data_IF_055144308390
#
_entry.id   IF_055144308390
#
_cell.length_a   1.000
_cell.length_b   1.000
_cell.length_c   1.000
_cell.angle_alpha   90.00
_cell.angle_beta   90.00
_cell.angle_gamma   90.00
#
_symmetry.space_group_name_H-M   'P 1'
#
loop_
_entity.id
_entity.type
_entity.pdbx_description
1 polymer ?
#
# COMPACT_ATOMS: atom_id res chain seq x y z
N UNK A 1 13.90 2.09 -16.75
CA UNK A 1 14.19 1.33 -15.00
C UNK A 1 12.42 1.76 -14.78
N UNK A 2 11.71 1.33 -13.56
CA UNK A 2 10.37 1.38 -13.17
C UNK A 2 10.62 2.09 -11.55
N UNK A 3 10.45 3.57 -11.79
CA UNK A 3 11.06 4.14 -10.42
C UNK A 3 9.56 3.60 -9.44
N UNK A 4 8.22 3.68 -9.99
CA UNK A 4 7.06 3.12 -8.86
C UNK A 4 6.45 1.99 -9.41
N UNK A 5 5.85 1.70 -7.74
CA UNK A 5 5.17 0.29 -8.04
C UNK A 5 3.66 0.31 -7.30
N UNK A 6 2.93 -0.33 -7.98
CA UNK A 6 1.54 -0.22 -7.36
C UNK A 6 1.69 -2.42 -6.83
N UNK A 7 0.54 -2.45 -5.88
CA UNK A 7 0.69 -4.00 -5.28
C UNK A 7 -0.68 -4.03 -5.72
N UNK A 8 -1.18 -4.89 -5.82
CA UNK A 8 -2.60 -5.75 -6.23
C UNK A 8 -3.25 -6.89 -6.23
N UNK A 9 -4.17 -6.85 -5.46
CA UNK A 9 -5.07 -8.01 -4.76
C UNK A 9 -5.63 -8.84 -5.94
N UNK A 10 -4.99 -10.20 -6.19
CA UNK A 10 -5.66 -11.05 -6.89
C UNK A 10 -5.97 -12.27 -6.35
N UNK A 11 -7.48 -12.29 -6.50
CA UNK A 11 -8.06 -13.62 -5.94
C UNK A 11 -9.83 -13.54 -6.74
N UNK A 12 -10.13 -14.62 -6.45
CA UNK A 12 -11.39 -15.16 -7.30
C UNK A 12 -11.38 -14.69 -9.01
N UNK A 13 -10.36 -14.57 -9.64
CA UNK A 13 -10.26 -14.19 -10.71
C UNK A 13 -10.78 -12.46 -11.06
N UNK A 14 -10.51 -11.84 -10.24
CA UNK A 14 -10.49 -10.32 -9.79
C UNK A 14 -9.56 -9.69 -9.16
N UNK A 15 -9.27 -8.35 -10.36
CA UNK A 15 -8.17 -7.64 -9.25
C UNK A 15 -8.84 -6.65 -8.63
N UNK A 16 -8.50 -6.72 -7.30
CA UNK A 16 -9.29 -5.80 -6.03
C UNK A 16 -8.88 -4.51 -5.93
N UNK A 17 -9.73 -3.26 -5.67
CA UNK A 17 -9.40 -1.87 -5.72
C UNK A 17 -8.74 -1.21 -6.94
N UNK A 18 -8.89 -2.02 -8.29
CA UNK A 18 -8.19 -2.00 -9.54
C UNK A 18 -8.30 0.02 -10.00
N UNK A 19 -9.76 0.32 -9.70
CA UNK A 19 -9.68 2.30 -10.25
C UNK A 19 -9.05 2.76 -9.19
N UNK A 20 -8.73 2.48 -7.95
CA UNK A 20 -7.89 3.17 -6.81
C UNK A 20 -5.76 3.01 -7.24
N UNK A 21 -6.03 1.23 -7.71
CA UNK A 21 -4.53 1.49 -8.22
C UNK A 21 -3.83 2.29 -9.43
N UNK A 22 -4.94 2.55 -10.48
CA UNK A 22 -4.99 3.23 -11.56
C UNK A 22 -4.94 4.31 -11.49
N UNK A 23 -6.21 5.27 -10.51
CA UNK A 23 -6.00 6.46 -9.88
C UNK A 23 -4.74 7.07 -9.37
N UNK A 24 -3.87 6.55 -8.80
CA UNK A 24 -2.48 6.58 -7.79
C UNK A 24 -1.72 6.75 -8.53
N UNK A 25 -2.02 5.81 -9.79
CA UNK A 25 -0.85 5.58 -10.93
C UNK A 25 -0.64 6.65 -11.69
N UNK A 26 -1.74 7.19 -11.99
CA UNK A 26 -2.29 8.56 -12.77
C UNK A 26 -1.89 10.11 -12.01
N UNK A 27 -1.86 9.79 -10.69
CA UNK A 27 -1.40 10.96 -9.85
C UNK A 27 0.00 11.38 -9.79
N UNK A 28 0.62 9.83 -9.25
CA UNK A 28 2.04 9.65 -9.37
C UNK A 28 2.74 10.09 -10.71
N UNK A 29 2.33 9.85 -12.22
CA UNK A 29 2.67 10.48 -13.25
C UNK A 29 2.37 11.45 -13.51
N UNK A 30 1.45 12.22 -13.46
CA UNK A 30 1.50 13.72 -13.31
C UNK A 30 2.17 14.63 -12.15
N UNK A 31 2.11 14.20 -11.09
CA UNK A 31 3.13 14.94 -10.15
C UNK A 31 4.73 14.75 -10.63
N UNK A 32 5.13 13.41 -11.12
CA UNK A 32 6.60 13.21 -11.09
C UNK A 32 7.02 13.61 -12.41
N UNK A 33 6.37 13.08 -13.87
CA UNK A 33 6.33 13.13 -15.16
C UNK A 33 5.51 14.62 -15.92
N UNK A 34 4.76 15.38 -15.32
CA UNK A 34 4.28 16.15 -15.43
C UNK A 34 2.88 15.95 -16.80
N UNK A 35 2.92 14.44 -16.38
CA UNK A 35 2.46 13.87 -17.94
C UNK A 35 1.20 12.82 -17.37
N UNK A 36 0.59 12.40 -18.49
CA UNK A 36 -0.66 11.87 -18.16
C UNK A 36 -0.12 10.28 -18.63
N UNK A 37 -0.35 9.23 -17.82
CA UNK A 37 -0.23 7.67 -18.33
C UNK A 37 -1.23 7.24 -18.92
N UNK A 38 -1.18 6.44 -19.88
CA UNK A 38 -2.13 5.87 -20.85
C UNK A 38 -2.40 4.90 -20.10
N UNK A 39 -3.54 4.70 -19.12
CA UNK A 39 -3.98 3.55 -18.58
C UNK A 39 -4.75 2.71 -19.00
N UNK A 40 -5.34 2.51 -20.24
CA UNK A 40 -6.23 1.72 -20.56
C UNK A 40 -5.42 0.24 -21.12
N UNK A 41 -3.95 0.32 -21.24
CA UNK A 41 -3.39 -0.77 -22.02
C UNK A 41 -2.85 -1.33 -20.60
N UNK A 42 -2.60 -0.80 -19.29
CA UNK A 42 -2.30 -1.19 -18.10
C UNK A 42 -3.67 -1.89 -17.15
N UNK A 43 -4.45 -1.87 -17.37
CA UNK A 43 -5.89 -1.67 -16.98
C UNK A 43 -6.10 -3.35 -17.72
N UNK A 44 -6.02 -3.23 -19.41
CA UNK A 44 -6.31 -4.54 -20.11
C UNK A 44 -5.21 -5.80 -19.62
N UNK A 45 -3.91 -5.22 -19.47
CA UNK A 45 -3.32 -6.32 -18.77
C UNK A 45 -3.65 -6.66 -17.54
N UNK A 46 -4.01 -5.63 -16.86
CA UNK A 46 -4.34 -6.17 -15.16
C UNK A 46 -4.86 -7.72 -15.02
N UNK A 47 -5.87 -7.61 -16.07
CA UNK A 47 -7.47 -7.96 -16.11
C UNK A 47 -7.66 -9.29 -16.93
N UNK A 48 -6.72 -9.26 -17.92
CA UNK A 48 -6.34 -10.47 -18.86
C UNK A 48 -5.58 -11.37 -17.38
N UNK A 49 -4.31 -10.83 -17.18
CA UNK A 49 -3.64 -11.79 -16.13
C UNK A 49 -4.86 -11.64 -14.84
N UNK A 50 -5.72 -11.57 -14.46
CA UNK A 50 -6.60 -11.32 -13.10
C UNK A 50 -7.15 -12.79 -13.29
N UNK A 51 -8.14 -12.84 -14.79
CA UNK A 51 -8.55 -13.52 -15.43
C UNK A 51 -8.70 -14.87 -15.62
N UNK A 52 -7.17 -15.36 -15.57
CA UNK A 52 -6.60 -16.56 -15.42
C UNK A 52 -6.15 -16.78 -14.13
N UNK A 53 -5.54 -15.96 -13.14
CA UNK A 53 -5.59 -16.20 -12.00
C UNK A 53 -6.56 -17.25 -10.70
N UNK A 54 -6.24 -18.58 -10.76
CA UNK A 54 -6.72 -19.25 -9.83
C UNK A 54 -6.57 -19.24 -8.62
N UNK A 55 -5.41 -18.86 -8.34
CA UNK A 55 -4.33 -18.73 -6.60
C UNK A 55 -4.83 -17.35 -6.63
N UNK A 56 -5.22 -17.05 -5.35
CA UNK A 56 -4.63 -15.93 -4.24
C UNK A 56 -3.13 -15.59 -4.32
N UNK A 57 -3.61 -14.20 -5.17
CA UNK A 57 -1.41 -13.92 -5.73
C UNK A 57 -1.64 -12.14 -5.44
N UNK A 58 -0.32 -12.14 -4.94
CA UNK A 58 0.01 -10.38 -5.14
C UNK A 58 1.07 -10.00 -6.60
N UNK A 59 -0.45 -9.21 -7.11
CA UNK A 59 0.59 -8.75 -8.25
C UNK A 59 1.05 -7.88 -8.61
N UNK A 60 2.28 -7.67 -8.44
CA UNK A 60 3.63 -6.14 -8.43
C UNK A 60 3.86 -5.58 -9.62
N UNK A 61 3.00 -4.57 -9.97
CA UNK A 61 3.07 -3.53 -11.34
C UNK A 61 4.32 -2.46 -11.40
N UNK A 62 5.16 -2.91 -11.73
CA UNK A 62 6.24 -1.66 -11.97
C UNK A 62 5.58 -0.92 -12.97
N UNK A 63 6.14 0.19 -12.93
CA UNK A 63 6.11 1.21 -13.95
C UNK A 63 6.88 2.51 -13.89
N UNK A 64 7.26 3.07 -15.14
CA UNK A 64 7.29 4.69 -15.52
C UNK A 64 6.37 4.87 -16.79
N UNK A 65 6.51 6.23 -16.91
CA UNK A 65 5.43 6.83 -17.82
C UNK A 65 5.10 6.12 -19.10
N UNK A 66 6.50 6.08 -19.94
CA UNK A 66 5.78 4.93 -20.72
C UNK A 66 5.93 3.22 -20.99
N UNK A 67 5.80 2.92 -19.90
CA UNK A 67 5.65 1.38 -19.73
C UNK A 67 5.71 0.90 -18.28
N UNK A 68 5.77 -0.38 -18.60
CA UNK A 68 4.94 -1.09 -17.23
C UNK A 68 5.06 -3.02 -17.27
N UNK A 69 5.42 -3.41 -15.98
CA UNK A 69 5.85 -4.68 -16.01
C UNK A 69 4.64 -5.29 -14.60
N UNK A 70 4.77 -6.66 -15.17
CA UNK A 70 3.47 -7.30 -13.98
C UNK A 70 4.35 -8.42 -13.52
N UNK A 71 5.00 -8.47 -12.17
CA UNK A 71 5.27 -9.21 -11.50
C UNK A 71 4.12 -10.38 -10.30
N UNK A 72 3.94 -11.60 -10.75
CA UNK A 72 3.18 -12.19 -9.70
C UNK A 72 3.91 -12.83 -8.42
N UNK A 73 3.49 -13.07 -7.60
CA UNK A 73 3.86 -13.62 -6.12
C UNK A 73 2.80 -14.41 -5.39
N UNK A 74 3.15 -15.47 -5.13
CA UNK A 74 2.18 -15.77 -3.90
C UNK A 74 1.71 -15.16 -2.57
N UNK A 75 0.57 -14.87 -2.23
CA UNK A 75 0.39 -13.65 -1.51
C UNK A 75 0.49 -14.82 0.08
N UNK A 76 1.58 -14.29 1.12
CA UNK A 76 1.92 -14.78 2.39
C UNK A 76 1.35 -13.41 3.32
N UNK A 77 0.64 -13.96 4.24
CA UNK A 77 0.15 -13.28 5.35
C UNK A 77 1.47 -12.92 6.33
N UNK A 78 2.09 -11.71 6.30
CA UNK A 78 3.27 -12.01 7.33
C UNK A 78 2.50 -12.10 8.62
N UNK A 79 2.88 -12.62 9.57
CA UNK A 79 2.52 -12.33 11.24
C UNK A 79 3.61 -11.63 12.08
N UNK A 80 2.68 -10.65 12.79
CA UNK A 80 3.51 -9.47 13.42
C UNK A 80 3.20 -9.86 15.00
N UNK A 81 4.45 -10.03 15.30
CA UNK A 81 4.42 -9.99 16.77
C UNK A 81 5.00 -8.88 17.63
N UNK A 82 5.95 -7.61 17.25
CA UNK A 82 5.43 -6.36 17.97
C UNK A 82 6.21 -5.72 16.92
N UNK A 83 5.91 -4.38 17.52
CA UNK A 83 6.27 -2.57 16.89
C UNK A 83 7.50 -1.98 17.58
N UNK A 84 8.05 -1.54 17.11
CA UNK A 84 8.87 -0.69 17.34
C UNK A 84 8.99 0.27 16.76
N UNK A 85 8.87 1.67 17.88
CA UNK A 85 8.81 3.01 17.16
C UNK A 85 10.33 3.54 17.02
N UNK A 86 10.17 3.95 15.61
CA UNK A 86 11.65 4.40 14.85
C UNK A 86 11.31 6.32 14.69
N UNK A 87 12.21 6.79 14.78
CA UNK A 87 12.00 8.55 14.67
C UNK A 87 12.59 8.42 13.37
N UNK A 88 12.14 9.03 12.12
CA UNK A 88 12.71 9.45 11.02
C UNK A 88 12.39 10.58 10.54
N UNK A 89 12.80 11.78 10.68
CA UNK A 89 12.31 13.00 10.50
C UNK A 89 12.75 13.29 8.48
N UNK A 90 13.44 13.02 8.27
CA UNK A 90 14.39 13.09 6.87
C UNK A 90 13.20 12.17 5.76
N UNK A 91 12.78 10.83 6.24
CA UNK A 91 12.10 9.99 4.79
C UNK A 91 11.21 10.20 4.26
N UNK A 92 11.40 10.43 3.06
CA UNK A 92 10.03 10.75 2.26
C UNK A 92 10.06 9.39 1.31
N UNK A 93 8.20 9.00 1.55
CA UNK A 93 7.68 7.46 0.75
C UNK A 93 6.30 8.13 0.28
N UNK A 94 5.92 9.21 0.02
CA UNK A 94 4.68 10.28 -0.37
C UNK A 94 4.24 9.47 -1.84
N UNK A 95 4.79 9.39 -2.62
CA UNK A 95 4.31 8.33 -3.56
C UNK A 95 5.62 7.06 -3.30
N UNK A 96 4.71 5.84 -3.74
CA UNK A 96 4.78 4.16 -3.88
C UNK A 96 6.29 4.22 -4.25
N UNK A 97 7.11 4.55 -4.57
CA UNK A 97 8.37 4.37 -5.16
C UNK A 97 9.03 2.59 -5.05
N UNK A 98 8.98 2.02 -5.76
CA UNK A 98 9.63 0.98 -6.25
C UNK A 98 11.27 0.59 -5.82
N UNK A 99 11.91 2.09 -5.27
CA UNK A 99 12.94 1.95 -4.37
C UNK A 99 12.56 1.91 -2.77
N UNK A 100 12.59 0.87 -2.24
CA UNK A 100 12.60 0.69 -0.89
C UNK A 100 13.66 1.02 0.40
N UNK A 101 15.02 1.52 -0.33
CA UNK A 101 16.21 1.59 0.73
C UNK A 101 16.27 2.33 1.98
N UNK A 102 15.15 3.34 1.81
CA UNK A 102 14.85 4.14 2.97
C UNK A 102 14.21 3.40 4.15
N UNK A 103 12.63 2.73 3.47
CA UNK A 103 11.90 1.90 4.74
C UNK A 103 12.86 0.67 4.84
N UNK A 104 13.94 -0.11 3.85
CA UNK A 104 14.58 -1.17 4.30
C UNK A 104 15.49 -1.13 5.06
N UNK A 105 16.10 -0.35 5.41
CA UNK A 105 17.30 1.05 6.46
C UNK A 105 16.86 0.75 7.82
N UNK A 106 15.74 1.25 7.86
CA UNK A 106 14.85 1.32 9.10
C UNK A 106 14.55 0.18 9.84
N UNK A 107 14.17 -0.72 8.98
CA UNK A 107 13.97 -2.19 9.14
C UNK A 107 15.18 -3.17 9.43
N UNK A 108 16.32 -2.47 9.23
CA UNK A 108 18.02 -3.65 9.17
C UNK A 108 18.36 -4.49 10.11
N UNK A 109 17.82 -3.89 11.58
CA UNK A 109 18.22 -4.31 12.67
C UNK A 109 16.86 -4.99 13.54
N UNK A 110 15.39 -4.72 12.83
CA UNK A 110 14.54 -5.14 12.74
C UNK A 110 14.03 -6.61 12.79
N UNK A 111 13.80 -7.75 13.56
CA UNK A 111 13.55 -9.28 13.41
C UNK A 111 12.24 -9.11 11.83
N UNK A 112 12.47 -10.39 11.28
CA UNK A 112 11.16 -10.50 10.42
C UNK A 112 9.78 -10.16 11.06
N UNK A 113 9.57 -11.17 12.38
CA UNK A 113 8.25 -11.19 13.07
C UNK A 113 7.75 -10.29 13.48
N UNK A 114 8.92 -9.09 13.59
CA UNK A 114 8.63 -7.76 13.88
C UNK A 114 8.39 -6.73 13.10
N UNK A 115 7.96 -5.62 13.35
CA UNK A 115 7.63 -4.46 12.78
C UNK A 115 8.13 -3.02 12.99
N UNK A 116 7.98 -2.26 12.22
CA UNK A 116 8.25 -0.60 12.94
C UNK A 116 7.13 0.26 12.66
N UNK A 117 6.57 1.51 13.87
CA UNK A 117 6.04 2.36 13.36
C UNK A 117 6.82 3.74 13.39
N UNK A 118 6.69 4.46 11.80
CA UNK A 118 7.22 5.34 11.55
C UNK A 118 6.82 7.15 12.21
N UNK A 119 8.19 7.63 13.11
CA UNK A 119 7.50 8.95 13.52
C UNK A 119 8.28 9.68 13.04
N UNK A 120 7.64 11.01 12.67
CA UNK A 120 8.20 11.95 11.74
C UNK A 120 7.65 13.06 12.28
N UNK A 121 8.33 14.26 12.62
CA UNK A 121 7.98 15.25 13.45
C UNK A 121 6.99 15.29 14.41
N UNK A 122 7.49 14.19 15.42
CA UNK A 122 6.86 13.74 16.46
C UNK A 122 5.28 12.90 16.51
N UNK A 123 4.93 12.75 15.23
CA UNK A 123 3.95 12.12 14.43
C UNK A 123 3.92 10.95 14.40
N UNK A 124 2.86 10.03 14.29
CA UNK A 124 3.07 8.83 14.03
C UNK A 124 2.52 8.77 13.09
N UNK A 125 3.20 8.03 11.95
CA UNK A 125 2.75 7.94 9.97
C UNK A 125 2.30 6.63 9.54
N UNK A 126 3.45 5.91 9.31
CA UNK A 126 3.27 4.53 8.48
C UNK A 126 4.26 3.14 9.29
N UNK A 127 3.64 2.02 9.47
CA UNK A 127 4.71 1.36 8.84
C UNK A 127 5.89 0.96 8.14
N UNK A 128 6.88 -0.01 7.76
CA UNK A 128 7.80 -0.16 6.53
C UNK A 128 6.76 -0.35 5.56
N UNK A 129 5.60 -1.16 5.58
CA UNK A 129 5.25 -1.69 4.16
C UNK A 129 3.43 -1.41 4.13
N UNK A 130 2.78 -0.77 5.09
CA UNK A 130 1.67 -0.40 5.42
C UNK A 130 1.10 0.78 6.35
N UNK A 131 -0.27 1.14 5.91
CA UNK A 131 -0.47 2.18 6.69
C UNK A 131 -1.65 1.46 7.94
N UNK A 132 -1.57 2.52 9.39
CA UNK A 132 -1.54 1.90 10.75
C UNK A 132 -3.23 2.29 10.86
N UNK A 133 -4.16 1.58 11.57
CA UNK A 133 -5.28 1.90 12.17
C UNK A 133 -5.32 1.80 13.50
N UNK A 134 -5.46 2.41 14.69
CA UNK A 134 -5.99 2.29 16.24
C UNK A 134 -7.22 2.06 16.27
N UNK A 135 -7.41 0.86 17.11
CA UNK A 135 -8.86 0.65 17.71
C UNK A 135 -9.11 1.40 18.96
N UNK A 136 -9.87 2.50 19.07
CA UNK A 136 -9.94 3.56 20.26
C UNK A 136 -11.68 3.86 20.24
N UNK A 137 -11.90 3.53 21.62
CA UNK A 137 -13.45 4.46 21.89
C UNK A 137 -14.60 3.45 20.79
N UNK A 138 -14.68 2.58 20.83
CA UNK A 138 -15.54 1.78 19.46
C UNK A 138 -15.64 1.88 17.86
N UNK A 139 -14.59 2.99 17.91
CA UNK A 139 -14.06 3.52 16.11
C UNK A 139 -12.52 2.70 16.05
N UNK A 140 -12.11 3.14 14.48
CA UNK A 140 -10.85 2.77 13.90
C UNK A 140 -10.52 4.21 13.83
N UNK A 141 -9.29 4.30 14.43
CA UNK A 141 -8.75 6.00 13.67
C UNK A 141 -7.27 5.57 13.13
N UNK A 142 -7.29 6.41 11.62
CA UNK A 142 -5.64 6.17 11.02
C UNK A 142 -5.00 7.74 11.76
N UNK A 143 -3.68 7.91 11.56
CA UNK A 143 -3.36 9.25 11.12
C UNK A 143 -3.36 10.08 9.81
N UNK A 144 -3.56 11.08 9.98
CA UNK A 144 -4.25 11.79 9.13
C UNK A 144 -2.32 12.49 8.77
N UNK A 145 -1.37 12.52 8.59
CA UNK A 145 -0.14 12.51 8.43
C UNK A 145 0.41 10.87 8.14
N UNK A 146 0.23 10.10 6.99
CA UNK A 146 0.84 9.03 6.67
C UNK A 146 1.74 9.58 5.55
N UNK A 147 2.90 8.81 5.33
CA UNK A 147 3.80 9.01 4.48
C UNK A 147 3.01 8.59 3.02
N UNK A 148 2.72 7.88 3.31
CA UNK A 148 2.14 7.28 2.12
C UNK A 148 0.66 7.16 1.96
N UNK A 149 0.00 7.78 1.38
CA UNK A 149 -1.91 7.77 1.22
C UNK A 149 -2.67 6.75 0.73
N UNK A 150 -2.36 5.35 1.20
CA UNK A 150 -2.47 4.10 0.99
C UNK A 150 -3.60 3.82 0.38
N UNK A 151 -3.97 2.79 -0.37
CA UNK A 151 -5.48 2.71 -0.98
C UNK A 151 -6.26 2.32 -0.25
N UNK A 152 -6.08 1.16 0.67
CA UNK A 152 -6.97 0.57 1.45
C UNK A 152 -7.51 1.32 2.69
N UNK A 153 -6.08 2.05 3.09
CA UNK A 153 -6.50 3.95 3.48
C UNK A 153 -7.60 4.42 3.29
N UNK A 154 -7.47 4.72 2.29
CA UNK A 154 -8.85 5.84 1.03
C UNK A 154 -9.65 5.04 1.23
N UNK A 155 -9.90 3.95 1.06
CA UNK A 155 -10.96 2.52 0.65
C UNK A 155 -12.01 3.25 2.02
N UNK A 156 -11.00 2.46 3.13
CA UNK A 156 -11.74 2.85 4.56
C UNK A 156 -12.30 3.90 5.03
N UNK A 157 -11.65 5.42 4.78
CA UNK A 157 -12.37 6.55 4.48
C UNK A 157 -13.28 6.99 4.03
N UNK A 158 -13.48 6.44 2.69
CA UNK A 158 -14.29 6.91 2.27
C UNK A 158 -15.88 5.75 2.36
N UNK A 159 -15.62 4.76 3.10
CA UNK A 159 -16.50 3.65 3.47
C UNK A 159 -16.53 3.76 4.81
N UNK A 160 -15.85 5.02 5.22
CA UNK A 160 -16.31 5.25 7.29
C UNK A 160 -17.77 5.86 7.09
N UNK A 161 -17.77 6.43 5.89
CA UNK A 161 -18.99 6.91 5.60
C UNK A 161 -20.34 5.99 5.99
N UNK A 162 -20.17 4.62 6.23
CA UNK A 162 -21.24 3.54 6.11
C UNK A 162 -20.34 2.28 6.47
N UNK A 163 -19.33 1.84 7.08
CA UNK A 163 -19.06 0.64 7.67
C UNK A 163 -19.05 0.37 9.13
N UNK A 164 -19.26 1.24 10.21
CA UNK A 164 -19.16 0.85 11.35
C UNK A 164 -20.30 -0.31 11.93
N UNK A 165 -20.51 -1.37 10.89
CA UNK A 165 -20.54 -2.97 11.48
C UNK A 165 -20.16 -3.99 10.92
N UNK A 166 -18.94 -4.33 11.31
CA UNK A 166 -18.05 -5.15 10.92
C UNK A 166 -17.33 -5.79 11.42
N UNK A 167 -16.86 -6.65 11.83
CA UNK A 167 -15.51 -7.74 12.56
C UNK A 167 -14.51 -6.99 13.91
N UNK A 168 -15.05 -7.86 15.03
CA UNK A 168 -14.74 -8.75 15.63
C UNK A 168 -12.91 -9.12 16.26
N UNK A 169 -12.10 -7.90 16.26
CA UNK A 169 -10.98 -8.01 16.89
C UNK A 169 -10.63 -6.61 16.73
N UNK A 170 -9.95 -6.31 18.09
CA UNK A 170 -9.98 -4.97 19.28
C UNK A 170 -8.06 -4.92 19.16
N UNK A 171 -7.53 -5.52 18.41
CA UNK A 171 -6.11 -5.50 17.94
C UNK A 171 -5.73 -4.40 16.73
N UNK A 172 -4.77 -3.28 17.06
CA UNK A 172 -4.30 -3.10 16.17
C UNK A 172 -4.43 -3.90 14.57
N UNK A 173 -4.76 -3.76 13.70
CA UNK A 173 -4.42 -3.93 12.43
C UNK A 173 -3.84 -2.93 11.08
N UNK A 174 -2.58 -3.85 10.33
CA UNK A 174 -2.17 -2.70 9.33
C UNK A 174 -3.37 -3.18 8.63
N UNK A 175 -3.46 -2.02 7.26
CA UNK A 175 -3.85 -2.08 5.91
C UNK A 175 -3.65 -1.69 4.85
#
# INVERSE_FOLDING_TARGET
MYPFIETIHIEHQQAYELERHLLRMQKTCIEYYNQEKKLNEVQADILHFASQTKIKTKLSLHYNIDKHTLLPTIYYQKNIETFFLIENNEIDYHLKYADRNSLNQLKLNIKNEDEIIIVKDGKITDTSFSNICFFKQNQWVTPNTPLLNGIKRQKYLDEKKNYFTRNKSRRPFYI
#
